data_IF_404935398301
#
_entry.id   IF_404935398301
#
_cell.length_a   1.000
_cell.length_b   1.000
_cell.length_c   1.000
_cell.angle_alpha   90.00
_cell.angle_beta   90.00
_cell.angle_gamma   90.00
#
_symmetry.space_group_name_H-M   'P 1'
#
loop_
_entity.id
_entity.type
_entity.pdbx_description
1 polymer ?
#
# COMPACT_ATOMS: atom_id res chain seq x y z
N UNK A 1 23.50 -15.50 -29.25
CA UNK A 1 22.54 -14.44 -29.78
C UNK A 1 22.42 -14.11 -28.61
N UNK A 2 22.84 -13.01 -28.08
CA UNK A 2 22.83 -12.45 -26.99
C UNK A 2 21.13 -12.01 -27.53
N UNK A 3 20.15 -12.30 -26.49
CA UNK A 3 19.27 -11.75 -25.99
C UNK A 3 19.24 -10.41 -25.56
N UNK A 4 18.95 -9.37 -26.24
CA UNK A 4 19.33 -7.55 -25.56
C UNK A 4 18.52 -7.84 -24.32
N UNK A 5 18.49 -7.26 -23.28
CA UNK A 5 17.68 -6.87 -22.03
C UNK A 5 17.67 -5.58 -22.66
N UNK A 6 16.42 -5.55 -24.12
CA UNK A 6 15.45 -3.99 -23.78
C UNK A 6 15.51 -3.77 -22.47
N UNK A 7 15.29 -3.01 -21.52
CA UNK A 7 14.77 -2.64 -20.21
C UNK A 7 13.25 -1.61 -21.42
N UNK A 8 11.88 -2.61 -21.19
CA UNK A 8 10.67 -1.70 -21.31
C UNK A 8 10.56 -0.56 -19.98
N UNK A 9 10.90 0.50 -20.84
CA UNK A 9 10.80 1.61 -20.03
C UNK A 9 9.54 2.21 -20.85
N UNK A 10 8.44 2.18 -20.03
CA UNK A 10 7.06 2.61 -20.69
C UNK A 10 7.08 4.53 -20.39
N UNK A 11 7.04 4.79 -21.53
CA UNK A 11 6.71 6.18 -21.88
C UNK A 11 5.53 6.28 -21.04
N UNK A 12 5.38 6.78 -19.41
CA UNK A 12 4.40 6.99 -18.59
C UNK A 12 3.84 8.32 -19.22
N UNK A 13 2.64 8.09 -19.07
CA UNK A 13 1.86 9.35 -19.25
C UNK A 13 2.21 10.57 -18.75
N UNK A 14 2.21 11.93 -18.83
CA UNK A 14 2.87 12.80 -18.02
C UNK A 14 1.57 13.48 -16.85
N UNK A 15 0.37 12.76 -17.11
CA UNK A 15 -0.47 12.94 -16.35
C UNK A 15 -0.46 12.03 -15.06
N UNK A 16 -0.06 10.67 -15.42
CA UNK A 16 0.14 9.76 -14.85
C UNK A 16 1.59 9.54 -14.12
N UNK A 17 2.32 10.37 -14.55
CA UNK A 17 3.81 10.54 -13.74
C UNK A 17 3.64 11.55 -12.81
N UNK A 18 2.68 13.02 -13.04
CA UNK A 18 2.37 13.88 -11.82
C UNK A 18 1.57 13.35 -11.05
N UNK A 19 0.25 12.32 -11.21
CA UNK A 19 0.17 11.78 -10.06
C UNK A 19 0.60 10.89 -9.32
N UNK A 20 1.66 10.35 -10.05
CA UNK A 20 2.38 9.09 -8.90
C UNK A 20 3.20 10.02 -8.13
N UNK A 21 4.00 10.94 -8.73
CA UNK A 21 5.44 11.87 -7.94
C UNK A 21 4.17 12.96 -6.69
N UNK A 22 2.72 13.06 -7.22
CA UNK A 22 1.95 13.60 -6.04
C UNK A 22 1.82 12.71 -4.63
N UNK A 23 1.57 11.24 -4.92
CA UNK A 23 1.46 10.38 -4.23
C UNK A 23 2.68 10.01 -3.46
N UNK A 24 4.10 10.18 -3.80
CA UNK A 24 5.18 9.42 -3.52
C UNK A 24 5.59 10.70 -2.32
N UNK A 25 5.16 12.16 -1.92
CA UNK A 25 5.36 12.85 -1.39
C UNK A 25 4.34 13.28 -0.76
N UNK A 26 3.04 12.44 -0.53
CA UNK A 26 2.25 12.84 -0.25
C UNK A 26 2.05 13.02 1.41
N UNK A 27 1.45 13.77 2.60
CA UNK A 27 1.62 14.16 3.55
C UNK A 27 0.40 15.16 4.23
N UNK A 28 -0.59 14.82 4.07
CA UNK A 28 -2.01 15.24 4.36
C UNK A 28 -2.04 15.71 5.75
N UNK A 29 -2.27 16.86 6.24
CA UNK A 29 -2.62 16.95 7.91
C UNK A 29 -3.70 16.49 8.65
N UNK A 30 -4.48 16.07 7.42
CA UNK A 30 -5.97 15.64 8.14
C UNK A 30 -5.66 13.49 8.15
N UNK A 31 -4.59 13.26 7.52
CA UNK A 31 -4.47 11.74 7.49
C UNK A 31 -3.76 11.33 8.91
N UNK A 32 -3.90 10.50 9.40
CA UNK A 32 -3.81 9.72 10.52
C UNK A 32 -2.64 9.08 10.40
N UNK A 33 -2.06 8.78 9.59
CA UNK A 33 -1.03 8.07 9.21
C UNK A 33 0.35 9.38 9.63
N UNK A 34 0.02 10.53 9.04
CA UNK A 34 0.69 11.59 9.08
C UNK A 34 1.09 12.06 10.59
N UNK A 35 0.26 11.82 11.52
CA UNK A 35 0.34 12.62 12.84
C UNK A 35 0.84 11.67 13.75
N UNK A 36 0.01 10.34 13.77
CA UNK A 36 -0.05 9.10 14.13
C UNK A 36 1.61 7.70 14.24
N UNK A 37 1.94 7.85 12.83
CA UNK A 37 3.02 7.20 12.58
C UNK A 37 3.85 7.70 11.05
N UNK A 38 4.58 8.61 11.41
CA UNK A 38 4.80 9.31 10.30
C UNK A 38 6.53 8.81 10.03
N UNK A 39 6.74 8.10 10.56
CA UNK A 39 8.29 7.36 10.60
C UNK A 39 8.57 6.05 11.08
N UNK A 40 9.53 4.93 10.47
CA UNK A 40 9.95 3.85 11.90
C UNK A 40 10.64 4.16 13.10
N UNK A 41 10.75 4.04 13.92
CA UNK A 41 11.46 4.31 14.87
C UNK A 41 13.12 3.52 15.19
N UNK A 42 13.81 3.25 13.92
CA UNK A 42 14.98 2.68 13.89
C UNK A 42 15.82 3.06 15.02
N UNK A 43 16.56 2.21 15.75
CA UNK A 43 17.69 3.17 16.39
C UNK A 43 19.39 3.38 15.40
N UNK A 44 19.45 4.24 15.44
CA UNK A 44 21.13 4.79 14.98
C UNK A 44 21.87 3.89 15.34
N UNK A 45 21.77 2.18 15.35
CA UNK A 45 23.13 0.86 15.67
C UNK A 45 22.67 -0.04 14.41
N UNK A 46 23.85 -0.90 14.27
CA UNK A 46 23.83 -1.91 13.09
C UNK A 46 22.52 -2.72 14.07
N UNK A 47 22.16 -3.97 13.36
CA UNK A 47 22.04 -3.23 11.38
C UNK A 47 21.04 -2.29 11.03
N UNK A 48 20.28 -1.66 12.00
CA UNK A 48 19.33 -0.60 11.86
C UNK A 48 20.69 1.03 11.96
N UNK A 49 20.71 1.45 10.58
CA UNK A 49 21.60 3.07 10.27
C UNK A 49 20.34 3.90 9.92
N UNK A 50 19.07 4.43 10.69
CA UNK A 50 18.90 5.87 10.76
C UNK A 50 17.85 5.88 11.88
N UNK A 51 18.25 7.01 12.67
CA UNK A 51 17.72 6.91 14.40
C UNK A 51 15.74 6.95 13.96
N UNK A 52 15.38 7.61 12.67
CA UNK A 52 14.20 7.01 12.12
C UNK A 52 13.78 7.18 10.76
N UNK A 53 13.31 5.87 10.24
CA UNK A 53 13.19 6.00 8.18
C UNK A 53 11.68 6.51 8.07
N UNK A 54 11.78 7.48 7.55
CA UNK A 54 10.46 7.93 7.18
C UNK A 54 9.36 7.17 6.46
N UNK A 55 8.36 6.85 6.83
CA UNK A 55 7.69 6.56 6.57
C UNK A 55 6.66 7.06 4.70
N UNK A 56 7.07 6.02 3.60
CA UNK A 56 6.61 6.90 2.18
C UNK A 56 5.68 5.97 1.72
N UNK A 57 4.61 6.89 1.07
CA UNK A 57 3.67 5.87 0.38
C UNK A 57 3.98 4.97 -0.47
N UNK A 58 3.49 3.97 -0.45
CA UNK A 58 3.56 3.39 -1.91
C UNK A 58 2.51 3.33 -3.03
N UNK A 59 3.19 4.09 -4.28
CA UNK A 59 2.70 4.36 -5.70
C UNK A 59 2.51 2.72 -6.11
N UNK A 60 0.91 2.90 -7.11
CA UNK A 60 1.34 1.99 -8.14
C UNK A 60 2.21 1.71 -9.11
N UNK A 61 2.77 1.28 -9.51
CA UNK A 61 4.22 0.28 -10.18
C UNK A 61 3.49 -0.29 -11.20
N UNK A 62 2.12 -0.87 -11.72
CA UNK A 62 1.46 -1.74 -12.59
C UNK A 62 -0.08 -0.47 -13.05
N UNK A 63 0.35 0.21 -14.05
CA UNK A 63 -0.30 1.15 -14.71
C UNK A 63 -0.98 0.91 -15.74
N UNK A 64 -1.16 -0.37 -16.48
CA UNK A 64 -1.94 -0.77 -17.63
C UNK A 64 -3.36 -0.04 -17.37
N UNK A 65 -3.45 1.13 -18.41
CA UNK A 65 -4.92 1.79 -18.57
C UNK A 65 -6.28 1.33 -19.57
N UNK A 66 -7.32 1.21 -19.61
CA UNK A 66 -8.37 0.56 -19.85
C UNK A 66 -8.09 -0.78 -19.77
N UNK A 67 -8.03 -1.25 -19.01
CA UNK A 67 -8.31 -2.79 -18.91
C UNK A 67 -8.53 -3.13 -17.29
N UNK A 68 -8.26 -3.59 -16.38
CA UNK A 68 -8.49 -4.54 -15.45
C UNK A 68 -7.63 -3.52 -14.17
N UNK A 69 -8.58 -2.67 -13.11
CA UNK A 69 -7.74 -2.00 -11.73
C UNK A 69 -7.88 -2.82 -10.97
N UNK A 70 -6.85 -3.37 -9.65
CA UNK A 70 -6.92 -4.27 -8.91
C UNK A 70 -6.66 -3.20 -7.77
N UNK A 71 -7.33 -3.40 -6.59
CA UNK A 71 -7.42 -2.09 -5.26
C UNK A 71 -7.38 -3.00 -4.06
N UNK A 72 -6.02 -3.34 -3.54
CA UNK A 72 -6.03 -3.81 -2.04
C UNK A 72 -6.15 -2.55 -1.34
N UNK A 73 -6.21 -3.23 0.33
CA UNK A 73 -6.61 -2.09 1.45
C UNK A 73 -5.15 -1.08 1.43
N UNK A 74 -3.84 -1.52 1.84
CA UNK A 74 -2.90 -0.80 1.84
C UNK A 74 -1.86 -1.95 1.99
N UNK A 75 -0.51 -1.14 1.55
CA UNK A 75 0.93 -1.74 1.25
C UNK A 75 0.74 -2.59 2.85
N UNK A 76 1.68 -3.87 2.72
CA UNK A 76 2.86 -4.20 3.79
C UNK A 76 3.78 -3.46 3.84
N UNK A 77 4.54 -3.80 4.97
CA UNK A 77 5.56 -3.62 5.02
C UNK A 77 7.22 -4.62 5.08
N UNK A 78 8.45 -4.01 4.99
CA UNK A 78 9.14 -4.77 5.79
C UNK A 78 9.67 -4.89 6.95
N UNK A 79 9.89 -6.27 7.09
CA UNK A 79 10.19 -6.57 8.78
C UNK A 79 11.16 -7.16 9.15
N UNK A 80 11.34 -7.02 10.48
CA UNK A 80 12.90 -7.24 11.26
C UNK A 80 12.51 -8.08 12.28
N UNK A 81 13.79 -8.90 12.85
CA UNK A 81 13.79 -9.67 14.03
C UNK A 81 14.78 -8.62 14.86
N UNK A 82 14.31 -8.50 15.98
CA UNK A 82 15.31 -7.44 17.22
C UNK A 82 15.31 -8.10 17.77
N UNK A 83 16.39 -8.43 18.74
CA UNK A 83 16.46 -9.58 20.05
C UNK A 83 15.29 -10.09 19.87
N UNK A 84 14.36 -10.21 21.04
CA UNK A 84 13.46 -11.26 21.09
C UNK A 84 12.12 -10.99 20.13
N UNK A 85 11.99 -9.78 19.67
CA UNK A 85 10.99 -9.39 18.69
C UNK A 85 10.88 -9.36 17.94
N UNK A 86 9.46 -10.42 17.15
CA UNK A 86 9.59 -10.89 15.54
C UNK A 86 8.59 -10.02 14.78
N UNK A 87 9.05 -9.89 13.53
CA UNK A 87 7.66 -8.96 12.73
C UNK A 87 7.89 -7.57 13.17
N UNK A 88 9.24 -6.60 13.21
CA UNK A 88 8.89 -5.64 14.07
C UNK A 88 9.08 -4.53 12.36
N UNK A 89 8.19 -3.46 11.99
CA UNK A 89 7.94 -2.87 10.96
C UNK A 89 9.51 -2.11 10.91
N UNK A 90 10.22 -2.13 9.78
CA UNK A 90 11.60 -0.83 9.91
C UNK A 90 11.30 -0.15 8.54
N UNK A 91 10.65 -0.58 7.70
CA UNK A 91 10.97 0.07 6.30
C UNK A 91 9.93 -0.31 5.03
N UNK A 92 9.56 0.74 4.23
CA UNK A 92 8.29 0.57 3.32
C UNK A 92 9.08 -0.36 2.10
N UNK A 93 7.65 -1.33 1.94
CA UNK A 93 8.11 -2.09 0.28
C UNK A 93 7.81 -0.95 -0.78
N UNK A 94 8.25 -1.83 -1.87
CA UNK A 94 8.76 -0.59 -3.30
C UNK A 94 7.24 -0.69 -4.05
N UNK A 95 6.72 -1.69 -4.14
CA UNK A 95 5.00 -1.72 -5.04
C UNK A 95 4.16 -2.31 -4.19
N UNK A 96 3.11 -2.20 -4.72
CA UNK A 96 1.73 -2.68 -4.34
C UNK A 96 1.48 -4.34 -4.92
N UNK A 97 1.52 -5.38 -3.86
CA UNK A 97 1.82 -6.64 -3.87
C UNK A 97 3.04 -6.87 -4.31
N UNK A 98 4.17 -6.49 -3.49
CA UNK A 98 5.70 -7.12 -4.12
C UNK A 98 6.02 -8.17 -3.50
N UNK A 99 6.05 -9.04 -4.79
CA UNK A 99 6.53 -10.44 -4.54
C UNK A 99 8.17 -10.61 -4.31
N UNK A 100 8.83 -9.74 -3.96
CA UNK A 100 10.33 -9.70 -3.55
C UNK A 100 10.64 -10.38 -2.34
N UNK A 101 11.71 -10.83 -2.25
CA UNK A 101 12.81 -11.03 -0.58
C UNK A 101 13.48 -10.30 -0.27
N UNK A 102 13.33 -10.02 1.39
CA UNK A 102 14.36 -9.22 2.32
C UNK A 102 14.82 -9.72 3.82
N UNK A 103 15.78 -9.31 3.68
CA UNK A 103 16.19 -10.08 4.64
C UNK A 103 15.86 -9.64 6.10
N UNK A 104 15.77 -10.12 7.22
CA UNK A 104 14.33 -9.95 8.37
C UNK A 104 15.38 -9.74 9.88
N UNK A 105 17.06 -9.42 9.52
CA UNK A 105 18.00 -9.96 10.16
C UNK A 105 18.13 -11.13 11.01
N UNK A 106 17.60 -12.21 10.51
CA UNK A 106 17.81 -13.62 10.55
C UNK A 106 17.54 -14.72 9.58
N UNK A 107 16.97 -14.14 8.43
CA UNK A 107 16.74 -14.65 7.46
C UNK A 107 16.17 -14.61 6.10
N UNK A 108 16.22 -15.02 5.16
CA UNK A 108 15.53 -14.37 3.88
C UNK A 108 13.95 -14.90 3.97
N UNK A 109 13.17 -13.59 3.97
CA UNK A 109 11.77 -14.10 3.94
C UNK A 109 10.95 -13.22 2.23
N UNK A 110 9.65 -14.17 2.05
CA UNK A 110 9.44 -14.05 0.85
C UNK A 110 7.99 -13.12 1.10
N UNK A 111 7.86 -12.41 0.51
CA UNK A 111 5.97 -11.56 0.72
C UNK A 111 5.12 -12.50 0.10
N UNK A 112 4.24 -13.27 0.99
CA UNK A 112 3.32 -14.30 0.58
C UNK A 112 2.10 -13.51 -0.17
N UNK A 113 1.84 -12.61 -0.20
CA UNK A 113 0.71 -12.02 -0.46
C UNK A 113 0.43 -11.65 -2.12
N UNK A 114 1.83 -11.15 -2.92
CA UNK A 114 1.99 -10.89 -4.04
C UNK A 114 2.06 -12.10 -4.91
N UNK A 115 2.97 -13.45 -4.11
CA UNK A 115 2.89 -14.72 -4.98
C UNK A 115 1.56 -15.70 -5.26
N UNK A 116 1.02 -14.89 -3.59
CA UNK A 116 -0.61 -15.74 -3.71
C UNK A 116 -1.36 -14.80 -5.18
N UNK A 117 -2.03 -13.57 -4.91
CA UNK A 117 -2.24 -13.21 -6.00
C UNK A 117 -2.12 -13.49 -7.43
N UNK A 118 -0.60 -13.59 -7.33
CA UNK A 118 -0.29 -14.24 -8.90
C UNK A 118 -1.00 -15.56 -9.46
N UNK A 119 -0.30 -16.52 -8.12
CA UNK A 119 -0.53 -18.20 -8.40
C UNK A 119 -1.98 -18.10 -8.35
N UNK A 120 -2.99 -17.75 -7.62
CA UNK A 120 -4.14 -18.05 -7.34
C UNK A 120 -5.64 -17.48 -8.46
N UNK A 121 -4.46 -15.85 -9.07
CA UNK A 121 -6.06 -15.46 -9.46
C UNK A 121 -5.31 -14.86 -10.45
N UNK A 122 -3.84 -14.36 -10.71
CA UNK A 122 -3.70 -14.01 -12.04
C UNK A 122 -3.32 -15.00 -13.05
N UNK A 123 -2.35 -15.99 -12.75
CA UNK A 123 -2.12 -17.15 -13.80
C UNK A 123 -3.47 -17.91 -14.21
N UNK A 124 -4.18 -18.27 -13.11
CA UNK A 124 -5.35 -18.93 -13.64
C UNK A 124 -6.89 -18.62 -14.55
N UNK A 125 -6.16 -17.14 -14.73
CA UNK A 125 -7.46 -16.34 -15.78
C UNK A 125 -6.75 -16.03 -16.82
N UNK A 126 -4.97 -16.16 -16.94
CA UNK A 126 -4.55 -15.96 -17.98
C UNK A 126 -4.24 -14.34 -17.86
N UNK A 127 -4.36 -13.61 -17.39
CA UNK A 127 -3.68 -12.54 -17.06
C UNK A 127 -2.63 -11.81 -16.85
N UNK A 128 -1.75 -11.08 -17.40
CA UNK A 128 -0.54 -10.58 -17.31
C UNK A 128 -0.40 -9.21 -16.51
N UNK A 129 0.36 -9.28 -15.51
CA UNK A 129 0.26 -7.79 -14.59
C UNK A 129 0.64 -6.31 -15.26
N UNK A 130 1.65 -6.93 -16.67
CA UNK A 130 2.27 -5.79 -17.24
C UNK A 130 1.04 -5.33 -18.45
N UNK A 131 0.22 -6.07 -19.32
CA UNK A 131 -0.57 -6.09 -19.96
C UNK A 131 -1.97 -5.30 -19.59
N UNK A 132 -2.52 -6.07 -18.18
CA UNK A 132 -3.75 -6.18 -18.54
C UNK A 132 -4.28 -5.46 -16.53
N UNK A 133 -3.05 -5.16 -16.13
CA UNK A 133 -3.27 -4.91 -14.86
C UNK A 133 -3.01 -3.07 -14.33
N UNK A 134 -3.64 -2.76 -13.69
CA UNK A 134 -3.49 -1.51 -12.93
C UNK A 134 -3.50 -1.56 -11.38
N UNK A 135 -2.12 -1.78 -10.77
CA UNK A 135 -2.36 -2.18 -9.62
C UNK A 135 -2.07 -1.13 -8.43
N UNK A 136 -2.88 -1.56 -7.62
CA UNK A 136 -2.90 -0.38 -6.10
C UNK A 136 -3.31 -0.81 -5.11
N UNK A 137 -3.43 0.27 -4.03
CA UNK A 137 -4.06 -0.06 -3.17
C UNK A 137 -5.00 1.25 -2.50
N UNK A 138 -6.17 0.67 -1.44
CA UNK A 138 -7.01 2.50 -1.38
C UNK A 138 -6.54 3.44 -0.75
N UNK A 139 -5.30 2.99 0.53
CA UNK A 139 -4.22 3.27 1.46
C UNK A 139 -2.71 3.43 0.74
N UNK A 140 -2.47 4.19 0.66
CA UNK A 140 -1.31 4.61 0.51
C UNK A 140 0.10 4.18 0.86
N UNK A 141 -0.01 4.20 2.56
CA UNK A 141 1.02 4.02 3.59
C UNK A 141 0.76 2.80 4.39
N UNK A 142 1.93 1.82 4.70
CA UNK A 142 1.83 0.75 5.25
C UNK A 142 0.68 1.44 7.05
N UNK A 143 -0.50 0.46 7.52
CA UNK A 143 -0.36 0.99 8.62
C UNK A 143 -0.01 -0.32 9.71
N UNK A 144 0.39 0.22 11.08
CA UNK A 144 0.64 -0.44 12.05
C UNK A 144 -0.72 -0.56 13.01
N UNK A 145 -0.36 -1.83 13.30
CA UNK A 145 -1.54 -2.26 14.76
C UNK A 145 -0.81 -2.05 16.27
N UNK A 146 -1.17 -2.32 17.12
CA UNK A 146 -1.03 -1.94 18.56
C UNK A 146 0.06 -3.42 18.69
N UNK A 147 0.21 -4.47 18.15
CA UNK A 147 1.43 -5.15 18.41
C UNK A 147 2.58 -4.72 17.97
N UNK A 148 2.37 -4.28 16.93
CA UNK A 148 3.81 -3.60 16.39
C UNK A 148 4.54 -2.00 17.18
N UNK A 149 3.31 -1.45 17.68
CA UNK A 149 3.56 -0.25 18.91
C UNK A 149 4.40 -0.93 20.07
N UNK A 150 3.52 -1.72 20.41
CA UNK A 150 3.73 -2.83 21.87
C UNK A 150 5.61 -3.34 21.51
N UNK A 151 6.00 -3.63 20.18
CA UNK A 151 7.42 -4.38 19.73
C UNK A 151 8.37 -3.18 19.75
N UNK A 152 7.81 -2.09 19.50
CA UNK A 152 8.96 -0.82 19.66
C UNK A 152 8.79 -0.48 20.97
N UNK A 153 8.26 -0.39 21.84
CA UNK A 153 8.60 -0.26 23.25
C UNK A 153 8.83 -1.38 24.35
N UNK A 154 8.95 -2.69 23.90
CA UNK A 154 9.65 -3.66 24.27
C UNK A 154 10.96 -3.30 24.08
N UNK A 155 11.71 -3.30 22.69
CA UNK A 155 12.95 -2.91 22.46
C UNK A 155 13.17 -0.82 22.93
N UNK A 156 12.47 -0.55 23.62
CA UNK A 156 13.05 1.09 24.36
C UNK A 156 13.34 1.94 23.09
N UNK A 157 12.46 1.43 21.81
CA UNK A 157 12.95 2.86 20.70
C UNK A 157 11.55 3.71 21.29
N UNK A 158 10.56 3.51 21.23
CA UNK A 158 9.42 4.35 21.73
C UNK A 158 9.24 4.68 23.32
N UNK A 159 8.50 5.80 23.71
CA UNK A 159 8.77 5.77 25.46
C UNK A 159 7.01 4.88 25.57
N UNK A 160 6.51 4.27 26.37
CA UNK A 160 5.41 3.39 26.77
C UNK A 160 3.93 4.38 27.03
N UNK A 161 4.56 5.68 27.85
CA UNK A 161 3.98 6.73 28.37
C UNK A 161 3.32 7.64 27.51
N UNK A 162 4.20 7.84 27.03
CA UNK A 162 4.39 9.23 25.68
C UNK A 162 4.92 8.74 24.45
N UNK A 163 4.03 7.43 23.95
CA UNK A 163 4.69 6.90 22.19
C UNK A 163 4.94 8.03 21.01
N UNK A 164 5.72 8.38 20.71
CA UNK A 164 5.97 9.03 19.33
C UNK A 164 5.38 8.25 18.32
N UNK A 165 4.70 6.99 18.65
CA UNK A 165 4.33 6.56 17.30
C UNK A 165 3.10 5.85 17.69
N UNK A 166 1.76 6.02 17.28
CA UNK A 166 0.52 5.11 17.61
C UNK A 166 -0.40 4.24 16.43
N UNK A 167 -0.55 3.26 16.90
CA UNK A 167 -1.42 2.08 15.77
C UNK A 167 -2.67 3.28 15.01
N UNK A 168 -2.43 2.68 14.07
CA UNK A 168 -3.21 2.95 12.92
C UNK A 168 -3.98 2.07 12.23
N UNK A 169 -3.87 0.75 12.24
CA UNK A 169 -4.38 0.09 11.81
C UNK A 169 -6.72 0.14 11.85
N UNK A 170 -6.39 0.36 13.26
CA UNK A 170 -7.96 0.40 13.99
C UNK A 170 -8.91 1.96 13.07
N UNK A 171 -7.94 2.80 12.54
CA UNK A 171 -8.13 4.22 12.20
C UNK A 171 -8.52 3.94 10.61
N UNK A 172 -8.50 3.26 10.19
CA UNK A 172 -8.56 2.20 8.69
C UNK A 172 -9.45 3.15 7.47
N UNK A 173 -10.87 3.67 8.47
CA UNK A 173 -11.69 4.42 7.73
C UNK A 173 -11.22 5.91 7.40
N UNK A 174 -10.93 5.64 8.43
CA UNK A 174 -10.47 7.89 8.69
C UNK A 174 -8.76 8.19 7.53
N UNK A 175 -7.94 6.98 7.37
CA UNK A 175 -6.96 6.72 6.75
C UNK A 175 -7.22 6.91 5.33
N UNK A 176 -8.03 5.97 4.48
CA UNK A 176 -8.51 5.77 3.32
C UNK A 176 -9.77 6.50 2.71
N UNK A 177 -10.35 7.43 4.03
CA UNK A 177 -11.12 8.21 3.37
C UNK A 177 -10.14 9.47 2.68
N UNK A 178 -9.52 10.18 3.00
CA UNK A 178 -8.59 11.18 2.28
C UNK A 178 -8.06 10.52 1.13
N UNK A 179 -7.28 9.41 1.36
CA UNK A 179 -6.49 8.61 0.13
C UNK A 179 -7.84 8.01 -0.47
N UNK A 180 -8.51 7.84 -0.71
CA UNK A 180 -9.21 7.37 -1.70
C UNK A 180 -10.09 9.18 -2.55
N UNK A 181 -10.23 9.76 -1.76
CA UNK A 181 -10.37 11.45 -2.56
C UNK A 181 -9.30 11.77 -2.99
N UNK A 182 -8.39 11.64 -2.91
CA UNK A 182 -7.62 12.51 -3.04
C UNK A 182 -6.21 11.49 -4.49
N UNK A 183 -5.99 10.21 -3.79
CA UNK A 183 -5.44 9.40 -5.27
C UNK A 183 -6.04 8.67 -5.52
N UNK A 184 -7.06 7.78 -4.96
CA UNK A 184 -7.58 6.84 -6.36
C UNK A 184 -9.04 6.90 -7.12
N UNK A 185 -9.63 8.22 -6.58
CA UNK A 185 -10.52 8.99 -7.42
C UNK A 185 -9.72 9.14 -9.02
N UNK A 186 -8.41 9.66 -8.59
CA UNK A 186 -7.91 10.17 -9.60
C UNK A 186 -6.78 9.09 -10.53
N UNK A 187 -6.35 7.90 -9.58
CA UNK A 187 -6.31 6.80 -10.32
C UNK A 187 -6.85 6.31 -11.14
N UNK A 188 -8.43 5.88 -10.76
CA UNK A 188 -9.72 5.79 -11.78
C UNK A 188 -9.71 6.33 -13.00
N UNK A 189 -9.51 8.24 -12.86
CA UNK A 189 -9.71 8.56 -13.38
C UNK A 189 -8.72 8.60 -15.18
N UNK A 190 -7.29 8.10 -14.77
CA UNK A 190 -6.28 8.15 -15.45
C UNK A 190 -6.30 6.41 -15.79
N UNK A 191 -6.56 5.78 -15.19
CA UNK A 191 -6.43 3.99 -15.78
C UNK A 191 -7.96 4.02 -16.63
N UNK A 192 -8.82 4.53 -16.56
CA UNK A 192 -10.20 4.16 -16.90
C UNK A 192 -10.62 2.81 -16.80
N UNK A 193 -10.77 2.25 -15.77
CA UNK A 193 -10.75 0.94 -15.96
C UNK A 193 -12.03 0.20 -16.36
N UNK A 194 -12.08 -0.67 -17.53
CA UNK A 194 -13.26 -1.68 -17.67
C UNK A 194 -13.62 -2.64 -16.68
N UNK A 195 -12.97 -2.76 -15.91
CA UNK A 195 -13.48 -3.63 -14.57
C UNK A 195 -12.57 -3.72 -13.58
N UNK A 196 -13.18 -3.05 -12.27
CA UNK A 196 -12.15 -3.07 -11.16
C UNK A 196 -12.25 -4.20 -10.07
N UNK A 197 -11.46 -4.69 -9.55
CA UNK A 197 -11.52 -5.63 -8.49
C UNK A 197 -11.09 -5.16 -7.57
N UNK A 198 -12.10 -5.27 -5.74
CA UNK A 198 -11.20 -5.09 -4.87
C UNK A 198 -10.93 -5.86 -3.87
N UNK A 199 -9.89 -6.02 -3.33
CA UNK A 199 -9.47 -7.06 -2.87
C UNK A 199 -9.96 -6.95 -1.20
N UNK A 200 -10.62 -7.68 -0.50
CA UNK A 200 -10.91 -7.97 1.20
C UNK A 200 -12.05 -6.58 1.52
N UNK A 201 -12.14 -7.56 3.05
CA UNK A 201 -13.91 -6.39 3.23
C UNK A 201 -13.77 -4.98 3.36
N UNK A 202 -12.06 -4.40 3.69
CA UNK A 202 -12.02 -3.18 3.92
C UNK A 202 -12.06 -2.20 2.53
N UNK A 203 -11.60 -3.02 1.38
CA UNK A 203 -11.60 -2.25 0.50
C UNK A 203 -13.63 -2.04 -0.30
N UNK A 204 -13.97 -3.04 -0.09
CA UNK A 204 -15.39 -3.22 -0.14
C UNK A 204 -16.38 -2.13 0.69
N UNK A 205 -15.98 -1.93 1.67
CA UNK A 205 -16.90 -1.52 2.65
C UNK A 205 -16.28 0.50 2.07
N UNK A 206 -15.16 0.28 1.93
CA UNK A 206 -15.28 2.15 1.37
C UNK A 206 -15.14 2.10 0.13
N UNK A 207 -15.35 1.55 -1.16
CA UNK A 207 -16.19 1.17 -2.58
C UNK A 207 -17.60 1.93 -2.17
N UNK A 208 -18.18 1.02 -1.46
CA UNK A 208 -19.87 1.14 -1.34
C UNK A 208 -20.37 2.05 0.04
N UNK A 209 -19.12 3.00 0.85
CA UNK A 209 -19.95 4.04 1.20
C UNK A 209 -20.44 5.08 0.69
N UNK A 210 -21.09 6.39 1.18
CA UNK A 210 -21.51 7.77 0.91
C UNK A 210 -20.21 8.48 1.14
N UNK A 211 -20.54 9.66 0.32
CA UNK A 211 -19.77 11.07 0.13
C UNK A 211 -19.45 11.22 2.04
N UNK A 212 -19.97 10.47 3.14
CA UNK A 212 -19.87 10.84 4.68
C UNK A 212 -19.36 9.63 5.19
N UNK A 213 -18.62 8.44 4.19
CA UNK A 213 -18.16 7.10 5.00
C UNK A 213 -19.35 6.36 5.42
N UNK A 214 -20.41 6.64 5.52
CA UNK A 214 -21.56 5.55 6.10
C UNK A 214 -21.94 4.67 4.91
N UNK A 215 -22.23 3.22 4.82
CA UNK A 215 -22.72 2.55 3.76
C UNK A 215 -23.49 3.13 3.21
N UNK A 216 -23.61 3.32 1.48
CA UNK A 216 -24.60 4.01 1.16
C UNK A 216 -25.37 3.24 0.26
N UNK A 217 -26.75 3.55 0.08
CA UNK A 217 -27.68 3.16 -0.94
C UNK A 217 -27.89 4.23 -2.31
N UNK A 218 -27.50 5.49 -2.73
CA UNK A 218 -27.59 6.06 -3.73
C UNK A 218 -26.42 6.29 -4.23
N UNK A 219 -24.90 6.32 -3.67
CA UNK A 219 -23.58 6.17 -5.09
C UNK A 219 -22.83 5.28 -4.80
N UNK A 220 -23.02 4.38 -5.74
CA UNK A 220 -21.88 3.20 -5.75
C UNK A 220 -20.43 3.03 -6.85
N UNK A 221 -19.35 2.33 -6.37
CA UNK A 221 -18.30 2.37 -6.87
C UNK A 221 -18.72 1.94 -8.87
N UNK A 222 -19.89 0.82 -8.60
CA UNK A 222 -20.81 0.69 -9.92
C UNK A 222 -21.18 2.05 -10.91
N UNK A 223 -20.86 3.38 -10.42
CA UNK A 223 -21.38 4.66 -11.13
C UNK A 223 -20.41 4.91 -11.25
N UNK A 224 -19.13 4.43 -11.19
CA UNK A 224 -17.51 5.08 -11.85
C UNK A 224 -16.93 4.06 -12.72
N UNK A 225 -17.39 2.67 -12.07
CA UNK A 225 -16.52 1.64 -13.18
C UNK A 225 -16.98 1.09 -14.11
N UNK A 226 -18.56 1.00 -14.46
CA UNK A 226 -19.30 0.65 -14.90
C UNK A 226 -19.82 -0.75 -15.10
N UNK A 227 -18.51 -1.89 -13.98
CA UNK A 227 -18.83 -3.07 -13.39
C UNK A 227 -17.89 -3.68 -12.57
N UNK A 228 -18.10 -3.71 -11.14
CA UNK A 228 -17.15 -3.66 -10.01
C UNK A 228 -17.59 -5.45 -9.65
N UNK A 229 -16.63 -5.91 -9.67
CA UNK A 229 -16.66 -7.62 -9.03
C UNK A 229 -16.01 -7.55 -7.84
N UNK A 230 -16.43 -8.25 -6.88
CA UNK A 230 -15.91 -8.45 -5.76
C UNK A 230 -15.48 -10.14 -5.26
#
# INVERSE_FOLDING_TARGET
MSNGFVPYIPTIDEDVRAHLEFISICRIPECPVVNKHPFYPTPNQPPHFAGQTPLVPVVPTWLMQRRIMVIGAYPNCRFATVGAETSVPVDDITEPFDVARYFDNVGVRDYPTGDSLQRNYFEPLGLDLRKDIWLTNMVKCFLIDTHHVEAYQNLGWIDPVNPTVEATRDDYLAVAAPCMQRNLLQEVALCQPELVIGLGEEVYRMMHSSADFQPHGDITFTDIAGKALL
#
